data_IF_403097019873
#
_entry.id   IF_403097019873
#
_cell.length_a   1.000
_cell.length_b   1.000
_cell.length_c   1.000
_cell.angle_alpha   90.00
_cell.angle_beta   90.00
_cell.angle_gamma   90.00
#
_symmetry.space_group_name_H-M   'P 1'
#
loop_
_entity.id
_entity.type
_entity.pdbx_description
1 polymer ?
#
# COMPACT_ATOMS: atom_id res chain seq x y z
N UNK A 1 -13.52 -25.16 2.93
CA UNK A 1 -14.02 -25.07 4.24
C UNK A 1 -15.48 -25.37 4.28
N UNK A 2 -16.13 -25.28 2.85
CA UNK A 2 -17.35 -25.78 2.22
C UNK A 2 -17.57 -27.18 3.21
N UNK A 3 -16.63 -28.13 2.63
CA UNK A 3 -16.70 -29.80 3.36
C UNK A 3 -16.42 -30.01 4.89
N UNK A 4 -15.35 -28.69 5.29
CA UNK A 4 -15.74 -29.00 6.57
C UNK A 4 -16.66 -29.02 7.30
N UNK A 5 -17.28 -27.95 6.92
CA UNK A 5 -18.80 -27.20 7.25
C UNK A 5 -19.96 -28.46 7.30
N UNK A 6 -19.94 -28.66 5.29
CA UNK A 6 -20.89 -30.41 5.37
C UNK A 6 -20.77 -31.40 6.30
N UNK A 7 -19.65 -31.34 6.38
CA UNK A 7 -18.80 -32.83 7.76
C UNK A 7 -19.03 -32.31 9.48
N UNK A 8 -19.66 -31.55 9.48
CA UNK A 8 -20.13 -30.98 10.97
C UNK A 8 -18.32 -30.66 11.66
N UNK A 9 -17.05 -30.78 11.07
CA UNK A 9 -16.24 -30.96 11.54
C UNK A 9 -16.16 -29.36 12.10
N UNK A 10 -15.28 -29.91 13.71
CA UNK A 10 -15.15 -28.48 14.39
C UNK A 10 -13.82 -28.72 14.92
N UNK A 11 -13.19 -27.41 15.23
CA UNK A 11 -11.19 -26.59 15.70
C UNK A 11 -11.92 -25.94 16.53
N UNK A 12 -10.70 -26.35 18.12
CA UNK A 12 -10.61 -25.21 19.37
C UNK A 12 -10.37 -24.20 18.76
N UNK A 13 -9.47 -23.93 17.89
CA UNK A 13 -8.72 -22.61 17.24
C UNK A 13 -9.09 -22.26 15.87
N UNK A 14 -9.95 -21.15 15.09
CA UNK A 14 -9.48 -21.11 14.05
C UNK A 14 -8.54 -19.55 13.79
N UNK A 15 -7.55 -19.67 13.23
CA UNK A 15 -6.90 -18.03 13.06
C UNK A 15 -6.62 -17.85 12.22
N UNK A 16 -6.57 -16.47 11.36
CA UNK A 16 -6.31 -16.28 10.29
C UNK A 16 -5.74 -15.10 10.50
N UNK A 17 -4.54 -14.96 9.42
CA UNK A 17 -3.95 -14.23 8.94
C UNK A 17 -4.00 -13.56 7.49
N UNK A 18 -4.11 -12.12 7.16
CA UNK A 18 -3.87 -11.21 6.14
C UNK A 18 -5.23 -10.66 6.38
N UNK A 19 -6.34 -10.49 7.43
CA UNK A 19 -7.91 -10.59 7.24
C UNK A 19 -8.46 -9.52 7.02
N UNK A 20 -7.12 -8.80 6.90
CA UNK A 20 -7.77 -6.96 6.13
C UNK A 20 -7.89 -7.29 4.55
N UNK A 21 -7.24 -8.02 3.67
CA UNK A 21 -7.47 -8.36 2.56
C UNK A 21 -8.65 -9.63 2.35
N UNK A 22 -9.01 -9.86 3.79
CA UNK A 22 -10.05 -10.90 3.14
C UNK A 22 -11.42 -9.87 2.97
N UNK A 23 -12.35 -10.22 1.95
CA UNK A 23 -13.87 -9.95 2.44
C UNK A 23 -14.84 -10.72 3.68
N UNK A 24 -16.06 -9.95 3.92
CA UNK A 24 -16.63 -10.43 4.81
C UNK A 24 -17.04 -12.03 4.81
N UNK A 25 -16.95 -12.57 2.88
CA UNK A 25 -17.74 -13.88 2.74
C UNK A 25 -16.55 -14.84 3.61
N UNK A 26 -14.99 -14.46 2.73
CA UNK A 26 -14.27 -15.32 2.89
C UNK A 26 -13.63 -15.40 4.38
N UNK A 27 -13.69 -14.48 5.51
CA UNK A 27 -13.78 -14.64 6.79
C UNK A 27 -15.07 -15.08 7.55
N UNK A 28 -16.17 -15.30 7.25
CA UNK A 28 -17.24 -15.60 7.86
C UNK A 28 -17.09 -17.47 7.66
N UNK A 29 -17.19 -17.74 6.45
CA UNK A 29 -16.76 -19.40 6.38
C UNK A 29 -15.78 -19.91 7.64
N UNK A 30 -14.76 -19.53 7.81
CA UNK A 30 -13.64 -20.26 8.29
C UNK A 30 -14.15 -19.77 9.91
N UNK A 31 -14.67 -18.79 10.26
CA UNK A 31 -15.28 -18.52 11.65
C UNK A 31 -16.79 -19.14 12.03
N UNK A 32 -16.83 -20.03 11.37
CA UNK A 32 -18.11 -20.95 11.75
C UNK A 32 -17.39 -22.55 12.05
N UNK A 33 -15.83 -22.33 11.76
CA UNK A 33 -15.41 -23.96 12.24
C UNK A 33 -14.91 -23.77 13.54
N UNK A 34 -15.15 -22.90 14.36
CA UNK A 34 -14.54 -22.92 15.85
C UNK A 34 -14.91 -22.04 16.85
N UNK A 35 -15.08 -22.20 18.16
CA UNK A 35 -15.92 -21.28 19.00
C UNK A 35 -14.82 -20.36 19.33
N UNK A 36 -13.52 -20.36 19.27
CA UNK A 36 -12.17 -19.24 19.70
C UNK A 36 -11.42 -18.99 18.35
N UNK A 37 -11.79 -17.64 18.22
CA UNK A 37 -11.46 -17.34 16.56
C UNK A 37 -10.18 -16.17 17.15
N UNK A 38 -9.25 -16.13 16.22
CA UNK A 38 -8.18 -14.83 15.67
C UNK A 38 -8.23 -14.44 14.95
N UNK A 39 -8.54 -13.20 14.21
CA UNK A 39 -7.89 -12.46 13.07
C UNK A 39 -6.29 -11.69 13.35
N UNK A 40 -6.09 -11.95 12.62
CA UNK A 40 -4.74 -11.12 12.17
C UNK A 40 -4.80 -10.26 11.08
N UNK A 41 -4.79 -9.11 11.08
CA UNK A 41 -4.86 -8.23 9.84
C UNK A 41 -4.26 -6.91 10.30
N UNK A 42 -3.94 -6.27 9.23
CA UNK A 42 -3.63 -4.73 8.90
C UNK A 42 -4.68 -4.01 8.18
N UNK A 43 -5.65 -3.54 8.73
CA UNK A 43 -6.86 -2.88 7.58
C UNK A 43 -6.25 -1.53 7.20
N UNK A 44 -5.15 -1.00 8.06
CA UNK A 44 -4.31 0.00 6.94
C UNK A 44 -3.01 -0.10 5.59
N UNK A 45 -3.63 -1.76 5.39
CA UNK A 45 -2.71 -2.11 4.04
C UNK A 45 -3.53 -2.30 3.05
N UNK A 46 -3.38 -3.01 2.26
CA UNK A 46 -4.60 -3.43 1.19
C UNK A 46 -5.84 -4.09 1.28
N UNK A 47 -6.90 -3.13 1.01
CA UNK A 47 -7.90 -4.11 1.07
C UNK A 47 -8.42 -5.42 0.54
N UNK A 48 -9.90 -5.80 0.77
CA UNK A 48 -10.08 -6.90 -0.26
C UNK A 48 -10.32 -6.59 -1.44
N UNK A 49 -9.99 -7.75 -2.26
CA UNK A 49 -9.89 -7.50 -3.92
C UNK A 49 -11.23 -6.80 -4.04
N UNK A 50 -11.31 -5.69 -4.84
CA UNK A 50 -12.67 -4.89 -6.03
C UNK A 50 -13.44 -4.14 -4.52
N UNK A 51 -12.57 -3.49 -3.62
CA UNK A 51 -13.54 -3.06 -2.53
C UNK A 51 -13.13 -1.19 -3.34
N UNK A 52 -12.75 -0.69 -4.17
CA UNK A 52 -13.23 -0.11 -4.65
C UNK A 52 -14.23 0.03 -5.59
N UNK A 53 -14.47 -0.81 -6.29
CA UNK A 53 -15.80 -0.71 -7.12
C UNK A 53 -16.72 -1.37 -6.69
N UNK A 54 -16.74 -1.97 -5.58
CA UNK A 54 -18.02 -1.88 -4.62
C UNK A 54 -18.38 -0.96 -4.22
N UNK A 55 -17.45 -0.58 -3.58
CA UNK A 55 -17.78 0.78 -2.88
C UNK A 55 -18.12 2.27 -3.65
N UNK A 56 -17.67 2.33 -5.00
CA UNK A 56 -18.08 2.84 -6.20
C UNK A 56 -19.67 2.52 -6.63
N UNK A 57 -19.71 1.66 -6.60
CA UNK A 57 -21.66 0.68 -6.70
C UNK A 57 -22.42 1.26 -5.57
N UNK A 58 -21.83 0.83 -4.33
CA UNK A 58 -22.86 1.27 -3.52
C UNK A 58 -22.51 2.99 -2.72
N UNK A 59 -21.74 3.74 -3.29
CA UNK A 59 -21.73 5.29 -2.93
C UNK A 59 -22.30 6.19 -4.23
N UNK A 60 -22.80 5.48 -5.17
CA UNK A 60 -24.11 6.11 -6.17
C UNK A 60 -25.20 6.53 -5.54
N UNK A 61 -25.42 8.56 -5.88
CA UNK A 61 -25.89 8.94 -5.44
C UNK A 61 -27.73 8.67 -6.27
N UNK A 62 -27.23 8.46 -7.49
CA UNK A 62 -28.55 7.68 -8.48
C UNK A 62 -28.60 6.44 -8.57
N UNK A 63 -29.06 5.47 -8.13
CA UNK A 63 -29.36 4.04 -8.97
C UNK A 63 -30.23 4.01 -9.72
N UNK A 64 -30.32 3.39 -10.90
CA UNK A 64 -31.11 2.99 -11.36
C UNK A 64 -31.86 1.95 -11.03
N UNK A 65 -32.67 2.49 -10.15
CA UNK A 65 -33.71 1.49 -9.64
C UNK A 65 -35.05 0.42 -10.60
N UNK A 66 -34.90 1.21 -11.69
CA UNK A 66 -35.26 -0.21 -12.82
C UNK A 66 -34.62 -0.92 -13.07
N UNK A 67 -33.19 -1.22 -12.85
CA UNK A 67 -32.34 -2.14 -13.25
C UNK A 67 -32.81 -3.27 -11.75
N UNK A 68 -32.38 -2.59 -10.57
CA UNK A 68 -33.08 -3.60 -9.32
C UNK A 68 -34.03 -3.84 -9.41
N UNK A 69 -35.52 -3.34 -10.08
CA UNK A 69 -36.93 -3.77 -9.81
C UNK A 69 -36.66 -4.81 -11.11
N UNK A 70 -36.35 -4.33 -12.30
CA UNK A 70 -36.47 -5.40 -13.20
C UNK A 70 -35.56 -7.11 -12.69
N UNK A 71 -34.29 -6.62 -12.23
CA UNK A 71 -33.65 -7.86 -11.50
C UNK A 71 -34.74 -8.64 -10.75
N UNK A 72 -35.43 -8.38 -9.76
CA UNK A 72 -36.31 -8.83 -8.56
C UNK A 72 -37.60 -9.61 -9.02
N UNK A 73 -38.64 -8.63 -10.35
CA UNK A 73 -39.48 -9.17 -10.99
C UNK A 73 -39.28 -10.41 -12.00
N UNK A 74 -38.19 -10.28 -12.82
CA UNK A 74 -37.87 -11.07 -13.29
C UNK A 74 -37.05 -12.43 -12.96
N UNK A 75 -37.14 -12.33 -11.53
CA UNK A 75 -36.59 -13.80 -10.83
C UNK A 75 -35.29 -13.82 -10.95
N UNK A 76 -34.13 -13.05 -11.48
CA UNK A 76 -33.00 -13.26 -11.96
C UNK A 76 -32.43 -13.08 -10.49
N UNK A 77 -32.59 -12.72 -9.25
CA UNK A 77 -32.44 -12.90 -7.99
C UNK A 77 -32.61 -14.02 -7.21
N UNK A 78 -33.86 -14.90 -7.80
CA UNK A 78 -34.43 -15.98 -7.01
C UNK A 78 -33.00 -16.81 -7.06
N UNK A 79 -32.99 -17.17 -5.36
CA UNK A 79 -33.01 -18.72 -4.86
C UNK A 79 -31.93 -18.53 -3.64
N UNK A 80 -31.56 -16.93 -3.42
CA UNK A 80 -30.73 -17.29 -2.12
C UNK A 80 -30.86 -15.41 -1.76
N UNK A 81 -31.45 -14.75 -1.99
CA UNK A 81 -31.76 -13.38 -1.53
C UNK A 81 -32.61 -13.08 -0.92
N UNK A 82 -33.81 -13.96 -1.38
CA UNK A 82 -34.65 -14.16 0.00
C UNK A 82 -34.51 -13.73 1.69
N UNK A 83 -33.40 -14.30 2.05
CA UNK A 83 -33.09 -14.32 3.26
C UNK A 83 -31.97 -13.10 4.18
N UNK A 84 -31.88 -12.27 2.98
CA UNK A 84 -30.96 -10.66 3.44
C UNK A 84 -32.22 -9.98 3.70
N UNK A 85 -32.09 -9.53 4.87
CA UNK A 85 -32.84 -8.85 6.46
C UNK A 85 -32.92 -7.75 5.57
N UNK A 86 -34.32 -7.31 4.72
CA UNK A 86 -34.51 -6.66 4.49
C UNK A 86 -34.87 -5.87 3.59
N UNK A 87 -34.47 -7.13 2.63
CA UNK A 87 -34.85 -7.37 0.54
C UNK A 87 -36.92 -8.11 0.65
N UNK A 88 -37.43 -8.46 2.06
CA UNK A 88 -38.60 -8.63 2.09
C UNK A 88 -39.41 -6.91 2.05
N UNK A 89 -39.25 -6.38 3.17
CA UNK A 89 -39.18 -5.43 2.78
C UNK A 89 -39.43 -4.17 1.41
N UNK A 90 -38.70 -4.70 0.78
CA UNK A 90 -38.18 -3.74 -0.53
C UNK A 90 -38.98 -4.72 -1.85
N UNK A 91 -39.17 -5.85 -1.08
CA UNK A 91 -40.67 -6.60 -2.68
C UNK A 91 -41.92 -6.15 -2.08
N UNK A 92 -41.91 -6.03 -0.68
CA UNK A 92 -42.98 -6.00 -0.36
C UNK A 92 -43.70 -4.12 -1.09
N UNK A 93 -43.21 -3.29 -0.92
CA UNK A 93 -42.76 -1.85 -1.12
C UNK A 93 -43.14 -1.74 -2.68
N UNK A 94 -42.32 -2.66 -3.52
CA UNK A 94 -42.38 -2.99 -4.85
C UNK A 94 -43.50 -3.12 -5.43
N UNK A 95 -45.14 -4.47 -4.40
CA UNK A 95 -46.05 -5.13 -4.92
C UNK A 95 -46.91 -3.88 -4.71
N UNK A 96 -46.73 -2.28 -4.03
CA UNK A 96 -47.49 -1.61 -3.63
C UNK A 96 -47.90 -0.71 -5.33
N UNK A 97 -49.49 -0.75 -6.12
CA UNK A 97 -49.91 -0.03 -7.34
C UNK A 97 -49.68 1.24 -7.49
N UNK A 98 -49.29 2.02 -6.45
CA UNK A 98 -48.53 3.38 -6.40
C UNK A 98 -47.62 4.19 -5.70
N UNK A 99 -46.31 4.16 -6.69
CA UNK A 99 -45.31 5.13 -6.24
C UNK A 99 -45.73 6.59 -5.82
N UNK A 100 -46.21 6.03 -4.58
CA UNK A 100 -46.19 7.87 -3.66
C UNK A 100 -44.81 8.46 -3.53
N UNK A 101 -44.75 9.50 -3.03
CA UNK A 101 -43.07 10.44 -2.77
C UNK A 101 -42.84 9.86 -1.49
N UNK A 102 -43.70 9.17 -0.31
CA UNK A 102 -43.62 8.74 0.41
C UNK A 102 -42.87 7.22 0.42
N UNK A 103 -43.55 6.51 0.21
CA UNK A 103 -43.25 5.30 -0.75
C UNK A 103 -41.26 4.46 -1.25
N UNK A 104 -41.15 6.40 -2.33
CA UNK A 104 -40.64 6.59 -2.77
C UNK A 104 -38.98 6.31 -1.51
N UNK A 105 -39.41 7.47 -0.61
CA UNK A 105 -38.63 8.07 0.76
C UNK A 105 -37.97 6.70 1.23
N UNK A 106 -39.18 5.37 2.03
CA UNK A 106 -38.86 4.15 2.06
C UNK A 106 -38.36 3.80 1.49
N UNK A 107 -37.93 3.39 -0.07
CA UNK A 107 -37.49 2.77 -0.57
C UNK A 107 -36.19 2.89 -0.97
N UNK A 108 -35.92 4.62 -0.52
CA UNK A 108 -34.65 5.33 -0.69
C UNK A 108 -34.17 4.91 0.75
N UNK A 109 -34.77 4.85 1.60
CA UNK A 109 -34.01 4.66 2.91
C UNK A 109 -33.58 3.29 3.09
N UNK A 110 -34.48 2.32 2.80
CA UNK A 110 -34.51 0.47 2.92
C UNK A 110 -32.77 0.39 2.08
N UNK A 111 -32.73 0.63 0.63
CA UNK A 111 -32.02 0.85 -0.09
C UNK A 111 -30.34 1.52 0.62
N UNK A 112 -30.54 2.85 1.32
CA UNK A 112 -29.16 2.75 1.73
C UNK A 112 -28.75 2.05 3.18
N UNK A 113 -29.73 1.41 3.94
CA UNK A 113 -29.34 0.47 4.70
C UNK A 113 -28.52 -0.84 4.16
N UNK A 114 -29.45 -1.49 3.19
CA UNK A 114 -28.69 -2.81 2.54
C UNK A 114 -27.75 -2.26 2.25
N UNK A 115 -27.11 -1.51 1.40
CA UNK A 115 -26.08 -0.66 1.12
C UNK A 115 -24.71 -0.45 2.03
N UNK A 116 -25.18 0.54 3.19
CA UNK A 116 -24.57 0.23 4.84
C UNK A 116 -24.10 -0.88 5.11
N UNK A 117 -25.02 -2.17 4.82
CA UNK A 117 -25.00 -3.48 5.62
C UNK A 117 -23.71 -3.97 4.71
N UNK A 118 -24.19 -4.24 3.55
CA UNK A 118 -22.94 -4.69 2.45
C UNK A 118 -21.81 -4.41 2.37
N UNK A 119 -21.25 -2.80 2.38
CA UNK A 119 -20.24 -2.16 3.25
C UNK A 119 -19.57 -2.83 3.72
N UNK A 120 -20.38 -2.88 5.43
CA UNK A 120 -19.77 -3.24 6.36
C UNK A 120 -19.24 -4.75 6.34
N UNK A 121 -20.24 -5.16 6.00
CA UNK A 121 -20.38 -7.09 5.53
C UNK A 121 -18.86 -7.42 4.70
N UNK A 122 -18.69 -6.40 3.49
CA UNK A 122 -17.78 -6.25 2.74
C UNK A 122 -16.13 -6.52 3.41
N UNK A 123 -15.79 -5.04 4.39
CA UNK A 123 -14.74 -4.81 4.76
C UNK A 123 -15.06 -5.21 6.38
N UNK A 124 -15.45 -6.21 6.59
CA UNK A 124 -15.72 -6.61 7.67
C UNK A 124 -14.73 -6.76 9.34
N UNK A 125 -13.52 -6.67 9.00
CA UNK A 125 -12.05 -6.80 9.50
C UNK A 125 -12.14 -5.57 9.86
N UNK A 126 -12.04 -4.17 8.74
CA UNK A 126 -11.68 -3.13 9.32
C UNK A 126 -12.70 -2.36 10.17
N UNK A 127 -13.89 -2.79 10.04
CA UNK A 127 -15.22 -2.75 10.87
C UNK A 127 -15.06 -3.41 12.36
N UNK A 128 -14.37 -4.29 12.34
CA UNK A 128 -14.70 -4.86 13.94
C UNK A 128 -13.17 -4.20 14.56
N UNK A 129 -12.05 -3.85 14.04
CA UNK A 129 -11.07 -2.89 14.26
C UNK A 129 -11.46 -1.48 14.54
N UNK A 130 -12.31 -0.63 13.88
CA UNK A 130 -12.67 0.41 14.31
C UNK A 130 -13.81 0.48 15.39
N UNK A 131 -14.30 -0.85 15.14
CA UNK A 131 -15.79 -0.67 16.49
C UNK A 131 -14.69 -1.48 17.99
N UNK A 132 -13.91 -2.11 18.03
CA UNK A 132 -13.10 -1.89 18.91
C UNK A 132 -12.39 -0.84 19.25
N UNK A 133 -11.64 -0.10 18.53
CA UNK A 133 -10.92 0.90 18.91
C UNK A 133 -12.16 2.06 19.48
N UNK A 134 -13.43 2.43 19.11
CA UNK A 134 -14.20 3.01 19.85
C UNK A 134 -14.38 2.61 20.81
N UNK A 135 -14.69 1.23 21.20
CA UNK A 135 -15.06 0.39 22.42
C UNK A 135 -13.60 0.76 23.68
N UNK A 136 -12.52 1.19 23.03
CA UNK A 136 -11.14 1.00 24.06
C UNK A 136 -11.31 2.77 24.92
N UNK A 137 -11.60 3.72 23.84
CA UNK A 137 -11.76 5.27 24.41
C UNK A 137 -12.70 5.19 25.30
N UNK A 138 -13.95 4.45 25.03
CA UNK A 138 -14.86 4.42 26.30
C UNK A 138 -14.65 3.63 27.71
N UNK A 139 -13.29 3.27 27.84
CA UNK A 139 -13.12 2.21 29.09
C UNK A 139 -14.00 0.72 28.90
N UNK A 140 -14.80 0.51 27.55
CA UNK A 140 -15.17 -0.71 27.72
C UNK A 140 -14.41 -1.98 26.76
N UNK A 141 -14.70 -3.07 27.84
CA UNK A 141 -13.62 -4.10 27.21
C UNK A 141 -13.50 -4.16 25.77
N UNK A 142 -12.13 -4.33 24.66
CA UNK A 142 -11.81 -4.34 23.59
C UNK A 142 -11.83 -6.06 23.31
N UNK A 143 -12.06 -6.11 21.99
CA UNK A 143 -11.77 -7.04 21.34
C UNK A 143 -10.44 -7.69 20.40
N UNK A 144 -10.20 -6.40 20.23
CA UNK A 144 -8.61 -6.09 19.53
C UNK A 144 -7.41 -5.25 20.10
N UNK A 145 -6.90 -5.56 19.82
CA UNK A 145 -5.29 -4.52 20.28
C UNK A 145 -4.47 -4.86 18.91
N UNK A 146 -3.41 -3.52 19.05
CA UNK A 146 -2.10 -3.30 18.43
C UNK A 146 -1.13 -3.63 18.88
N UNK A 147 -0.87 -4.52 17.40
CA UNK A 147 0.73 -5.32 17.74
C UNK A 147 1.54 -3.38 17.30
N UNK A 148 2.29 -2.97 18.54
CA UNK A 148 3.17 -1.63 18.45
C UNK A 148 4.07 -2.40 18.21
N UNK A 149 4.94 -3.36 18.60
CA UNK A 149 6.89 -3.53 18.40
C UNK A 149 6.85 -4.42 17.47
N UNK A 150 7.59 -3.79 16.32
CA UNK A 150 8.20 -3.65 14.77
C UNK A 150 9.51 -4.59 14.95
N UNK A 151 10.05 -5.43 14.49
CA UNK A 151 10.77 -6.35 14.25
C UNK A 151 11.86 -6.19 12.93
N UNK A 152 10.93 -5.56 12.32
CA UNK A 152 11.11 -5.80 10.44
C UNK A 152 12.32 -4.77 9.84
N UNK A 153 11.92 -3.32 9.99
CA UNK A 153 12.07 -2.19 9.56
C UNK A 153 13.22 -1.92 10.42
N UNK A 154 14.05 0.03 9.58
CA UNK A 154 15.54 0.44 10.23
C UNK A 154 14.59 1.43 10.99
N UNK A 155 14.82 2.10 12.15
CA UNK A 155 14.07 3.19 12.86
C UNK A 155 13.99 4.21 12.17
N UNK A 156 14.26 4.81 11.19
CA UNK A 156 13.85 5.92 10.32
C UNK A 156 12.74 5.63 9.18
N UNK A 157 12.61 4.35 9.22
CA UNK A 157 11.41 3.62 8.10
C UNK A 157 10.62 3.37 9.11
N UNK A 158 10.58 2.95 10.21
CA UNK A 158 9.65 3.13 10.90
C UNK A 158 8.61 3.98 11.76
N UNK A 159 9.67 5.02 11.58
CA UNK A 159 9.18 6.48 12.48
C UNK A 159 8.27 7.03 11.19
N UNK A 160 9.07 6.91 10.17
CA UNK A 160 8.06 7.67 8.48
C UNK A 160 6.40 6.75 8.89
N UNK A 161 6.55 5.26 8.98
CA UNK A 161 5.90 4.76 8.86
C UNK A 161 4.59 4.64 9.76
N UNK A 162 4.83 4.91 10.50
CA UNK A 162 4.30 4.96 12.42
C UNK A 162 3.42 6.47 12.43
N UNK A 163 4.27 7.47 11.91
CA UNK A 163 3.68 8.44 11.94
C UNK A 163 2.85 8.84 10.45
N UNK A 164 2.88 8.52 9.26
CA UNK A 164 1.97 8.42 8.25
C UNK A 164 0.96 7.67 8.88
N UNK A 165 0.77 6.13 9.20
CA UNK A 165 0.00 5.34 9.07
C UNK A 165 -0.65 5.09 10.42
N UNK A 166 0.16 4.79 12.02
CA UNK A 166 -0.30 4.78 12.90
C UNK A 166 -0.26 5.44 14.11
N UNK A 167 -0.22 6.63 13.89
CA UNK A 167 -0.71 7.69 14.96
C UNK A 167 0.98 7.96 15.78
N UNK A 168 1.73 7.54 15.21
CA UNK A 168 3.01 7.38 16.13
C UNK A 168 3.19 6.05 17.27
N UNK A 169 2.52 5.78 16.65
CA UNK A 169 2.07 4.53 18.42
C UNK A 169 3.49 3.17 17.82
N UNK A 170 3.48 2.98 16.18
CA UNK A 170 4.80 1.96 16.16
C UNK A 170 6.45 1.60 17.06
N UNK A 171 6.48 1.18 17.89
CA UNK A 171 8.15 1.13 18.51
C UNK A 171 8.56 -0.44 18.07
N UNK A 172 10.27 0.15 18.18
CA UNK A 172 10.70 -0.56 17.51
C UNK A 172 11.75 -1.54 18.68
N UNK A 173 11.66 -2.87 18.55
CA UNK A 173 12.28 -3.70 19.41
C UNK A 173 13.82 -3.13 19.60
N UNK A 174 14.05 -3.54 20.85
CA UNK A 174 15.72 -3.01 21.03
C UNK A 174 16.89 -3.48 20.45
N UNK A 175 16.56 -4.94 20.14
CA UNK A 175 17.70 -5.60 19.36
C UNK A 175 17.16 -5.41 17.88
N UNK A 176 16.23 -4.41 17.35
CA UNK A 176 16.17 -4.13 15.77
C UNK A 176 16.90 -3.30 15.57
N UNK A 177 16.58 -2.25 16.94
CA UNK A 177 17.00 -0.99 16.78
C UNK A 177 18.79 -0.91 17.08
N UNK A 178 19.12 -1.55 17.60
CA UNK A 178 20.66 -1.88 17.28
C UNK A 178 21.09 -2.28 16.17
N UNK A 179 20.50 -3.29 15.76
CA UNK A 179 21.50 -4.09 14.72
C UNK A 179 21.28 -3.62 13.42
N UNK A 180 20.32 -2.18 13.64
CA UNK A 180 19.91 -1.18 11.89
C UNK A 180 20.68 -0.23 12.39
N UNK A 181 20.89 0.28 13.19
CA UNK A 181 21.80 1.68 13.77
C UNK A 181 23.45 1.62 13.56
N UNK A 182 23.80 -0.04 14.08
CA UNK A 182 24.53 -0.66 13.70
C UNK A 182 25.47 -0.77 11.98
N UNK A 183 26.12 0.58 11.74
CA UNK A 183 26.82 0.07 10.32
C UNK A 183 27.52 -0.86 9.93
N UNK A 184 28.27 -1.91 11.15
CA UNK A 184 28.55 -3.07 11.01
C UNK A 184 28.01 -3.97 10.50
N UNK A 185 26.87 -4.13 10.93
CA UNK A 185 25.64 -5.06 10.52
C UNK A 185 25.24 -5.03 8.91
N UNK A 186 25.34 -3.97 8.57
CA UNK A 186 24.65 -3.47 7.28
C UNK A 186 25.37 -4.34 5.84
N UNK A 187 24.50 -5.34 5.16
CA UNK A 187 25.27 -6.38 4.91
C UNK A 187 25.46 -5.67 3.67
N UNK A 188 25.49 -4.52 2.77
CA UNK A 188 25.60 -4.06 1.81
C UNK A 188 25.99 -2.50 1.87
N UNK A 189 27.28 -2.28 0.71
CA UNK A 189 27.14 -1.15 0.83
C UNK A 189 26.99 -0.33 -0.82
N UNK A 190 27.45 0.96 -1.23
CA UNK A 190 27.26 1.90 -2.44
C UNK A 190 28.80 2.15 -2.67
N UNK A 191 29.45 1.71 -3.86
CA UNK A 191 30.77 2.15 -4.66
C UNK A 191 30.41 3.78 -4.99
N UNK A 192 31.67 4.45 -4.85
CA UNK A 192 32.08 5.71 -5.24
C UNK A 192 31.53 5.59 -6.42
N UNK A 193 31.12 6.68 -7.61
CA UNK A 193 31.36 7.10 -9.11
C UNK A 193 31.26 8.64 -9.09
N UNK A 194 32.13 8.92 -9.58
CA UNK A 194 32.39 10.94 -10.28
C UNK A 194 31.35 10.97 -10.69
N UNK A 195 30.21 10.35 -11.66
CA UNK A 195 28.98 10.79 -12.07
C UNK A 195 27.62 10.23 -11.95
N UNK A 196 27.57 10.05 -10.28
CA UNK A 196 26.39 9.83 -9.72
C UNK A 196 26.15 10.07 -8.20
N UNK A 197 25.45 10.18 -8.00
CA UNK A 197 25.64 10.59 -6.18
C UNK A 197 25.80 9.67 -5.35
N UNK A 198 26.88 9.78 -4.46
CA UNK A 198 27.27 9.03 -3.30
C UNK A 198 26.05 8.35 -2.52
N UNK A 199 25.69 7.39 -2.90
CA UNK A 199 24.41 6.90 -1.96
C UNK A 199 24.72 6.65 -0.83
N UNK A 200 24.91 7.19 0.69
CA UNK A 200 25.38 6.62 1.67
C UNK A 200 24.58 5.51 2.31
N UNK A 201 25.23 4.81 2.81
CA UNK A 201 24.87 3.41 2.68
C UNK A 201 24.30 3.09 4.35
N UNK A 202 24.64 4.35 5.16
CA UNK A 202 24.35 4.51 6.49
C UNK A 202 22.61 4.77 6.79
N UNK A 203 21.86 5.29 5.60
CA UNK A 203 20.85 5.78 5.88
C UNK A 203 20.20 4.98 5.77
N UNK A 204 18.65 4.60 6.43
CA UNK A 204 17.02 4.39 5.99
C UNK A 204 16.81 4.60 4.91
N UNK A 205 16.85 5.71 4.56
CA UNK A 205 15.93 6.23 3.67
C UNK A 205 16.71 7.44 2.89
N UNK A 206 17.00 6.56 1.41
CA UNK A 206 17.68 7.77 0.02
C UNK A 206 16.51 8.22 -0.81
N UNK A 207 16.77 9.16 -1.11
CA UNK A 207 15.71 9.84 -1.99
C UNK A 207 16.48 10.49 -3.17
N UNK A 208 16.07 9.82 -4.51
CA UNK A 208 17.28 10.23 -5.33
C UNK A 208 15.84 10.82 -6.29
N UNK A 209 16.08 12.33 -6.34
CA UNK A 209 15.52 13.17 -7.16
C UNK A 209 15.62 13.02 -8.39
N UNK A 210 14.59 13.33 -9.54
CA UNK A 210 14.46 13.43 -11.14
C UNK A 210 15.26 14.86 -11.58
N UNK A 211 14.98 15.48 -10.33
CA UNK A 211 14.51 17.34 -10.98
C UNK A 211 15.42 18.17 -10.06
N UNK A 212 16.39 18.88 -10.73
CA UNK A 212 16.35 20.38 -9.55
C UNK A 212 15.15 21.38 -9.22
N UNK A 213 15.14 21.38 -7.60
CA UNK A 213 13.95 21.75 -7.12
C UNK A 213 13.81 23.30 -7.40
N UNK A 214 15.27 24.05 -8.48
CA UNK A 214 15.28 25.68 -8.56
C UNK A 214 15.23 25.82 -10.03
N UNK A 215 15.00 24.77 -10.75
CA UNK A 215 14.70 25.14 -12.26
C UNK A 215 12.80 24.20 -12.51
N UNK A 216 12.40 25.52 -12.38
CA UNK A 216 10.65 25.51 -12.79
C UNK A 216 10.16 25.41 -14.26
N UNK A 217 11.05 24.37 -14.89
CA UNK A 217 10.51 24.10 -16.46
C UNK A 217 10.41 22.71 -16.09
N UNK A 218 9.20 22.50 -15.71
CA UNK A 218 8.46 21.45 -15.62
C UNK A 218 8.50 20.74 -17.33
N UNK A 219 9.32 20.04 -17.28
CA UNK A 219 8.89 19.60 -18.30
C UNK A 219 8.31 17.70 -18.32
N UNK A 220 7.39 16.95 -18.48
CA UNK A 220 6.58 16.06 -18.40
C UNK A 220 7.90 14.92 -18.53
N UNK A 221 7.95 14.29 -17.76
CA UNK A 221 9.31 12.81 -17.95
C UNK A 221 8.21 11.61 -17.84
N UNK A 222 7.11 11.73 -17.38
CA UNK A 222 6.16 10.63 -17.22
C UNK A 222 5.65 10.58 -18.82
N UNK A 223 5.69 9.12 -19.39
CA UNK A 223 5.23 9.10 -20.20
C UNK A 223 4.21 7.27 -20.32
N UNK A 224 2.67 7.65 -20.70
CA UNK A 224 1.95 6.64 -20.34
C UNK A 224 2.32 5.51 -19.15
N UNK A 225 2.43 5.90 -17.63
CA UNK A 225 2.44 5.65 -16.49
C UNK A 225 3.92 4.81 -16.96
N UNK A 226 4.87 5.42 -17.32
CA UNK A 226 6.53 4.87 -17.45
C UNK A 226 7.02 6.12 -17.21
N UNK A 227 8.68 6.13 -17.01
CA UNK A 227 9.49 6.60 -16.31
C UNK A 227 10.18 6.35 -17.06
N UNK A 228 11.47 6.86 -17.70
CA UNK A 228 12.36 5.88 -18.47
C UNK A 228 14.07 7.04 -17.76
N UNK A 229 13.93 7.82 -17.12
CA UNK A 229 14.72 8.62 -16.49
C UNK A 229 14.79 7.80 -14.77
N UNK A 230 14.19 7.65 -13.93
CA UNK A 230 13.56 6.88 -13.04
C UNK A 230 14.51 5.14 -13.66
N UNK A 231 13.66 4.89 -14.40
CA UNK A 231 14.55 3.29 -15.05
C UNK A 231 16.33 3.60 -15.19
N UNK A 232 16.66 4.57 -15.37
CA UNK A 232 18.45 4.86 -15.60
C UNK A 232 18.63 5.02 -14.22
N UNK A 233 18.40 5.80 -13.51
CA UNK A 233 18.79 5.80 -12.20
C UNK A 233 18.60 4.34 -11.41
N UNK A 234 17.73 3.76 -11.39
CA UNK A 234 17.49 2.88 -10.61
C UNK A 234 18.97 1.62 -11.64
N UNK A 235 19.10 1.18 -12.48
CA UNK A 235 19.66 0.67 -13.30
C UNK A 235 21.41 1.02 -12.52
N UNK A 236 21.87 1.98 -12.69
CA UNK A 236 23.19 2.77 -12.11
C UNK A 236 23.34 2.89 -10.49
N UNK A 237 22.10 3.12 -9.49
CA UNK A 237 21.99 2.38 -8.55
C UNK A 237 22.62 0.87 -8.67
N UNK A 238 21.80 0.29 -9.38
CA UNK A 238 21.74 -1.17 -9.08
C UNK A 238 23.66 -1.98 -9.53
N UNK A 239 24.21 -0.72 -10.10
CA UNK A 239 25.74 -1.40 -10.79
C UNK A 239 26.68 -0.96 -9.77
N UNK A 240 26.02 -0.17 -8.80
CA UNK A 240 26.94 0.41 -7.62
C UNK A 240 26.96 -0.43 -6.19
N UNK A 241 25.68 -1.18 -6.59
CA UNK A 241 25.70 -1.58 -5.34
C UNK A 241 26.71 -2.97 -4.89
N UNK A 242 27.09 -3.10 -3.84
CA UNK A 242 28.02 -4.09 -3.61
C UNK A 242 27.45 -4.93 -2.02
N UNK A 243 27.88 -6.74 -1.67
CA UNK A 243 27.99 -7.05 -0.91
C UNK A 243 28.70 -7.08 0.18
N UNK A 244 28.71 -6.70 1.27
CA UNK A 244 29.56 -6.77 2.38
C UNK A 244 30.67 -8.12 2.71
N UNK A 245 29.54 -9.04 2.27
CA UNK A 245 29.97 -10.55 2.88
C UNK A 245 30.95 -10.98 1.51
N UNK A 246 30.88 -10.76 0.44
CA UNK A 246 32.36 -11.12 -0.04
C UNK A 246 33.31 -10.93 0.74
N UNK A 247 33.58 -9.82 1.53
CA UNK A 247 34.59 -9.84 2.30
C UNK A 247 34.25 -10.58 4.16
N UNK A 248 33.09 -11.28 4.33
CA UNK A 248 33.36 -11.82 5.75
C UNK A 248 32.73 -13.18 4.91
N UNK A 249 33.11 -14.41 5.18
CA UNK A 249 32.54 -16.19 4.67
C UNK A 249 31.65 -16.46 5.66
N UNK A 250 31.33 -15.93 7.01
CA UNK A 250 30.86 -16.74 8.01
C UNK A 250 29.07 -16.46 7.92
N UNK A 251 28.51 -15.55 7.18
CA UNK A 251 27.27 -15.64 7.07
C UNK A 251 26.66 -15.44 5.47
N UNK A 252 26.74 -16.94 4.67
CA UNK A 252 26.68 -16.94 3.89
C UNK A 252 24.78 -17.09 3.25
N UNK A 253 23.97 -16.38 3.86
CA UNK A 253 22.43 -15.98 3.51
C UNK A 253 22.90 -14.77 2.17
N UNK A 254 22.55 -14.96 1.06
CA UNK A 254 22.32 -14.08 0.02
C UNK A 254 21.26 -12.42 0.34
N UNK A 255 21.93 -11.44 0.45
CA UNK A 255 20.95 -10.30 0.11
C UNK A 255 19.31 -9.79 -0.84
N UNK A 256 18.64 -9.90 0.17
CA UNK A 256 17.34 -9.81 -0.11
C UNK A 256 17.39 -8.21 -1.05
N UNK A 257 17.20 -7.90 -2.58
CA UNK A 257 16.98 -7.20 -2.96
C UNK A 257 15.46 -7.10 -3.85
N UNK A 258 14.66 -5.93 -3.98
CA UNK A 258 13.89 -5.75 -4.44
C UNK A 258 13.47 -4.61 -5.40
N UNK A 259 13.19 -4.45 -6.74
CA UNK A 259 12.29 -3.04 -6.83
C UNK A 259 10.72 -3.18 -7.28
N UNK A 260 10.54 -2.13 -6.69
CA UNK A 260 8.54 -1.82 -6.70
C UNK A 260 8.69 -0.34 -7.34
N UNK A 261 7.58 -0.94 -8.15
CA UNK A 261 6.66 0.32 -8.65
C UNK A 261 4.83 0.16 -8.32
N UNK A 262 4.49 1.15 -8.49
CA UNK A 262 2.83 0.93 -8.64
C UNK A 262 2.19 0.52 -9.84
N UNK A 263 2.80 0.99 -11.03
CA UNK A 263 2.58 0.99 -12.37
C UNK A 263 2.70 -0.65 -12.94
N UNK A 264 1.81 -1.23 -13.77
CA UNK A 264 3.14 -2.48 -14.26
C UNK A 264 3.40 -2.31 -15.80
N UNK A 265 3.16 -0.92 -16.38
CA UNK A 265 3.78 -0.78 -17.48
C UNK A 265 5.22 -0.51 -16.82
N UNK A 266 5.48 0.65 -15.89
CA UNK A 266 7.09 0.41 -15.53
C UNK A 266 7.63 -0.64 -15.28
N UNK A 267 6.89 -1.34 -14.57
CA UNK A 267 7.27 -2.92 -13.91
C UNK A 267 7.77 -3.44 -15.20
N UNK A 268 6.55 -3.78 -16.34
CA UNK A 268 7.18 -4.48 -17.70
C UNK A 268 8.89 -4.36 -18.13
N UNK A 269 8.44 -2.65 -18.31
CA UNK A 269 9.76 -1.82 -18.83
C UNK A 269 11.22 -2.26 -18.28
N UNK A 270 11.32 -2.07 -16.76
CA UNK A 270 12.13 -2.18 -15.47
C UNK A 270 12.49 -3.73 -16.20
N UNK A 271 11.56 -4.43 -15.73
CA UNK A 271 12.43 -5.90 -16.25
C UNK A 271 13.07 -6.34 -17.72
N UNK A 272 12.60 -5.57 -18.67
CA UNK A 272 13.03 -5.95 -19.89
C UNK A 272 14.36 -5.24 -20.28
N UNK A 273 14.42 -3.93 -19.77
CA UNK A 273 15.82 -3.30 -19.47
C UNK A 273 16.91 -3.71 -18.26
N UNK A 274 16.53 -4.84 -17.46
CA UNK A 274 17.37 -5.74 -16.26
C UNK A 274 17.77 -6.67 -17.56
N UNK A 275 16.64 -7.38 -18.23
CA UNK A 275 17.43 -9.02 -18.96
C UNK A 275 18.34 -8.49 -20.04
N UNK A 276 18.08 -6.91 -20.48
CA UNK A 276 19.26 -6.80 -21.69
C UNK A 276 20.51 -6.33 -21.59
N UNK A 277 20.33 -5.40 -19.65
CA UNK A 277 21.99 -4.96 -19.18
C UNK A 277 22.14 -6.12 -18.17
N UNK A 278 21.66 -7.51 -18.45
CA UNK A 278 21.90 -8.60 -17.61
C UNK A 278 22.14 -8.67 -16.00
N UNK A 279 20.93 -7.19 -15.43
CA UNK A 279 21.07 -6.97 -14.19
C UNK A 279 21.26 -8.02 -13.26
N UNK A 280 20.00 -8.85 -13.16
CA UNK A 280 19.61 -9.61 -12.77
C UNK A 280 21.15 -10.62 -11.97
N UNK A 281 21.79 -11.12 -13.45
CA UNK A 281 23.10 -12.23 -13.00
C UNK A 281 23.93 -11.42 -12.22
N UNK A 282 24.32 -9.57 -12.93
CA UNK A 282 25.16 -9.01 -12.41
C UNK A 282 25.10 -8.80 -10.56
N UNK A 283 23.68 -8.64 -10.19
CA UNK A 283 23.70 -8.45 -8.87
C UNK A 283 23.58 -10.00 -7.94
N UNK A 284 23.50 -10.81 -8.83
CA UNK A 284 23.68 -12.22 -8.12
C UNK A 284 25.23 -12.65 -7.86
N UNK A 285 26.24 -12.15 -8.89
CA UNK A 285 27.27 -12.75 -8.56
C UNK A 285 28.00 -11.56 -7.65
N UNK A 286 27.42 -10.52 -7.22
CA UNK A 286 27.34 -9.26 -5.97
C UNK A 286 26.90 -9.45 -4.69
N UNK A 287 26.28 -11.06 -4.65
CA UNK A 287 26.02 -11.90 -3.10
C UNK A 287 24.21 -11.49 -3.28
N UNK A 288 23.56 -10.94 -3.75
CA UNK A 288 22.41 -10.23 -3.74
C UNK A 288 21.63 -11.48 -4.41
N UNK A 289 20.21 -11.40 -3.79
CA UNK A 289 18.87 -12.49 -4.74
C UNK A 289 18.12 -11.60 -5.02
N UNK A 290 16.91 -12.07 -6.11
CA UNK A 290 15.77 -11.58 -5.68
C UNK A 290 14.79 -12.13 -4.82
N UNK A 291 13.95 -10.98 -3.95
CA UNK A 291 13.41 -11.36 -2.83
C UNK A 291 12.57 -11.94 -2.44
N UNK A 292 11.24 -12.38 -4.27
CA UNK A 292 10.47 -12.99 -4.18
C UNK A 292 10.26 -13.69 -5.46
N UNK A 293 10.09 -14.56 -6.40
CA UNK A 293 10.02 -14.87 -7.32
C UNK A 293 10.87 -14.58 -8.53
N UNK A 294 10.92 -14.41 -9.42
CA UNK A 294 11.93 -14.84 -10.23
C UNK A 294 12.28 -13.37 -11.48
N UNK A 295 11.06 -12.39 -11.41
CA UNK A 295 11.31 -10.89 -11.83
C UNK A 295 12.15 -10.00 -10.34
N UNK A 296 12.89 -9.49 -10.75
CA UNK A 296 13.69 -8.39 -9.71
C UNK A 296 12.69 -6.81 -9.85
N UNK A 297 11.95 -6.68 -10.81
CA UNK A 297 10.92 -5.83 -10.34
C UNK A 297 9.56 -6.06 -10.13
N UNK A 298 8.56 -5.50 -9.22
CA UNK A 298 7.26 -5.93 -8.71
C UNK A 298 6.31 -4.90 -8.99
N UNK A 299 4.97 -5.08 -8.95
CA UNK A 299 4.08 -4.21 -8.50
C UNK A 299 4.00 -4.26 -7.33
N UNK A 300 3.26 -3.06 -6.35
CA UNK A 300 3.16 -3.15 -4.95
C UNK A 300 2.10 -4.21 -4.22
N UNK A 301 1.42 -4.40 -5.28
CA UNK A 301 -0.08 -5.15 -4.92
C UNK A 301 0.40 -6.50 -5.20
N UNK A 302 1.59 -7.18 -5.96
CA UNK A 302 1.90 -8.24 -6.00
C UNK A 302 3.13 -8.73 -5.22
N UNK A 303 3.82 -7.53 -4.72
CA UNK A 303 5.05 -8.19 -3.54
C UNK A 303 4.25 -7.67 -2.32
N UNK A 304 3.12 -8.03 -1.91
CA UNK A 304 2.41 -7.76 -0.86
C UNK A 304 2.92 -9.20 0.56
N UNK A 305 2.92 -8.91 1.77
CA UNK A 305 3.60 -10.03 2.19
C UNK A 305 5.11 -10.14 2.22
N UNK A 306 5.73 -9.63 1.33
CA UNK A 306 6.82 -9.83 1.03
C UNK A 306 8.26 -8.97 1.75
N UNK A 307 9.59 -9.16 1.97
CA UNK A 307 10.03 -8.01 2.08
C UNK A 307 11.20 -8.30 1.82
N UNK A 308 12.15 -7.47 1.98
CA UNK A 308 13.58 -7.27 1.22
C UNK A 308 14.56 -6.26 2.41
N UNK A 309 16.02 -6.68 2.08
CA UNK A 309 16.88 -5.71 3.03
C UNK A 309 17.24 -4.51 2.75
N UNK A 310 17.07 -4.77 1.00
CA UNK A 310 16.99 -3.25 0.36
C UNK A 310 15.73 -3.05 -0.69
N UNK A 311 14.91 -2.20 -0.86
CA UNK A 311 13.55 -1.67 -1.59
C UNK A 311 14.52 -0.69 -2.41
N UNK A 312 14.26 -0.77 -3.78
CA UNK A 312 14.51 0.30 -4.72
C UNK A 312 12.59 0.89 -5.26
N UNK A 313 12.14 2.15 -4.94
CA UNK A 313 10.51 2.35 -5.48
C UNK A 313 11.13 3.30 -6.45
N UNK A 314 10.24 2.94 -7.42
CA UNK A 314 10.36 4.06 -9.02
C UNK A 314 8.33 4.88 -8.56
N UNK A 315 8.67 5.97 -8.50
CA UNK A 315 7.52 6.23 -8.12
C UNK A 315 6.74 6.99 -9.36
N UNK A 316 7.26 6.88 -10.67
CA UNK A 316 6.89 7.25 -11.88
C UNK A 316 6.05 8.09 -12.36
N UNK A 317 5.32 9.20 -11.66
CA UNK A 317 4.46 10.36 -11.46
C UNK A 317 5.89 11.16 -11.54
N UNK A 318 5.37 12.38 -12.74
CA UNK A 318 5.84 13.30 -13.33
C UNK A 318 5.13 14.18 -14.43
N UNK A 319 4.34 14.51 -14.34
CA UNK A 319 3.41 15.07 -15.26
C UNK A 319 2.49 16.38 -15.17
N UNK A 320 1.71 16.95 -16.21
CA UNK A 320 1.10 17.91 -15.91
C UNK A 320 -0.28 17.95 -15.74
N UNK A 321 -1.05 16.86 -15.54
CA UNK A 321 -1.87 16.46 -15.52
C UNK A 321 -3.13 16.87 -14.32
N UNK A 322 -4.35 17.54 -14.82
CA UNK A 322 -5.58 18.01 -13.68
C UNK A 322 -6.44 16.90 -14.00
N UNK A 323 -7.10 16.80 -12.63
CA UNK A 323 -6.72 16.99 -11.67
C UNK A 323 -5.84 15.92 -10.54
N UNK A 324 -6.01 16.51 -9.28
CA UNK A 324 -4.80 15.95 -9.02
C UNK A 324 -4.81 14.41 -8.97
N UNK A 325 -5.86 13.69 -9.00
CA UNK A 325 -6.12 11.88 -8.79
C UNK A 325 -5.71 11.41 -10.17
N UNK A 326 -5.63 12.83 -11.75
CA UNK A 326 -5.00 12.20 -12.80
C UNK A 326 -3.72 11.97 -12.42
N UNK A 327 -3.20 13.52 -12.14
CA UNK A 327 -1.78 13.56 -11.85
C UNK A 327 -1.06 12.48 -11.01
N UNK A 328 -2.00 11.75 -10.04
CA UNK A 328 -0.51 11.44 -8.69
C UNK A 328 -1.15 10.05 -8.44
N UNK A 329 -2.47 9.95 -9.11
CA UNK A 329 -3.17 8.61 -9.10
C UNK A 329 -2.60 7.58 -7.94
N UNK A 330 -2.26 6.61 -7.83
CA UNK A 330 -1.72 5.18 -7.06
C UNK A 330 -0.99 6.23 -6.04
N UNK A 331 -0.30 7.25 -5.83
CA UNK A 331 0.44 7.74 -4.69
C UNK A 331 -0.84 8.69 -3.53
N UNK A 332 -1.79 8.71 -3.94
CA UNK A 332 -2.81 9.26 -3.16
C UNK A 332 -3.39 8.31 -2.55
N UNK A 333 -2.99 6.89 -3.01
CA UNK A 333 -3.70 5.71 -2.17
C UNK A 333 -3.20 5.56 -0.66
N UNK A 334 -3.18 6.11 0.35
CA UNK A 334 -2.51 5.77 1.77
C UNK A 334 -2.16 4.41 2.08
N UNK A 335 -3.07 3.37 1.74
CA UNK A 335 -2.88 2.36 2.04
C UNK A 335 -1.73 1.22 1.43
N UNK A 336 -2.03 1.64 -0.10
CA UNK A 336 -0.98 1.20 -1.41
C UNK A 336 0.53 1.59 -0.81
N UNK A 337 0.53 2.73 -0.54
CA UNK A 337 1.62 3.72 0.07
C UNK A 337 1.91 3.05 1.69
N UNK A 338 1.24 2.31 2.29
CA UNK A 338 1.87 1.66 3.71
C UNK A 338 2.61 0.67 3.04
N UNK A 339 1.69 0.06 2.39
CA UNK A 339 2.64 -1.53 1.68
C UNK A 339 3.75 -0.95 1.09
N UNK A 340 3.75 -0.13 0.11
CA UNK A 340 5.22 0.11 -0.46
C UNK A 340 6.07 0.33 0.63
N UNK A 341 6.10 1.50 1.36
CA UNK A 341 6.94 1.95 1.92
C UNK A 341 7.29 1.52 3.06
N UNK A 342 7.05 0.06 3.77
CA UNK A 342 7.37 -0.48 4.56
C UNK A 342 7.70 -2.41 4.62
N UNK A 343 8.37 -2.61 3.01
CA UNK A 343 8.84 -3.35 2.69
C UNK A 343 10.35 -3.38 2.97
N UNK A 344 11.18 -2.55 3.34
CA UNK A 344 12.51 -2.50 3.54
C UNK A 344 12.83 -2.81 4.74
N UNK A 345 13.98 -3.57 5.08
CA UNK A 345 14.70 -3.84 6.18
C UNK A 345 15.65 -2.95 6.70
N UNK A 346 16.87 -2.66 5.84
CA UNK A 346 17.93 -1.91 6.16
C UNK A 346 17.73 -0.64 5.46
N UNK A 347 17.65 -0.87 4.26
CA UNK A 347 17.22 0.70 3.26
C UNK A 347 15.98 0.46 2.46
N UNK A 348 15.65 1.89 2.24
CA UNK A 348 14.59 2.12 0.97
C UNK A 348 15.23 3.32 0.37
N UNK A 349 15.31 2.71 -1.18
CA UNK A 349 15.57 4.24 -2.03
C UNK A 349 14.71 4.30 -2.66
N UNK A 350 14.11 5.68 -2.17
CA UNK A 350 12.83 6.23 -3.37
C UNK A 350 13.51 6.73 -4.40
N UNK A 351 13.30 6.59 -5.84
CA UNK A 351 13.51 7.36 -6.97
C UNK A 351 12.03 8.25 -7.60
N UNK A 352 12.09 9.37 -7.80
CA UNK A 352 11.13 10.52 -8.20
C UNK A 352 11.58 11.71 -7.64
N UNK A 353 9.72 12.43 -8.02
CA UNK A 353 10.05 13.57 -8.33
C UNK A 353 9.49 14.27 -6.97
N UNK A 354 10.10 14.69 -5.94
CA UNK A 354 9.92 15.16 -4.80
C UNK A 354 9.01 16.54 -5.07
N UNK A 355 9.35 17.37 -6.27
CA UNK A 355 8.79 18.78 -6.89
C UNK A 355 7.22 18.49 -7.11
N UNK A 356 7.44 17.46 -7.68
CA UNK A 356 6.11 17.70 -8.49
C UNK A 356 4.83 17.24 -6.73
N UNK A 357 4.87 16.45 -6.09
CA UNK A 357 4.62 15.91 -4.68
C UNK A 357 4.34 17.40 -3.88
N UNK A 358 5.24 18.21 -3.58
CA UNK A 358 5.52 19.39 -3.32
C UNK A 358 4.34 20.54 -3.91
N UNK A 359 4.30 20.12 -5.28
CA UNK A 359 3.72 21.43 -5.77
C UNK A 359 2.37 21.01 -5.42
N UNK A 360 1.71 19.64 -5.44
CA UNK A 360 0.55 19.42 -5.31
C UNK A 360 -0.48 19.55 -3.33
N UNK A 361 1.11 19.21 -2.89
CA UNK A 361 0.98 19.27 -1.60
C UNK A 361 0.44 20.79 -1.34
N UNK A 362 0.95 21.57 -1.89
CA UNK A 362 0.96 23.14 -1.66
C UNK A 362 -0.16 24.16 -2.58
N UNK A 363 -1.20 23.30 -3.06
CA UNK A 363 -2.67 23.31 -3.43
C UNK A 363 -3.55 22.95 -2.99
N UNK A 364 -4.49 24.30 -2.81
CA UNK A 364 -5.70 24.65 -1.94
C UNK A 364 -6.35 23.70 -2.06
N UNK A 365 -6.97 22.80 -3.32
CA UNK A 365 -7.47 21.88 -3.76
C UNK A 365 -7.35 20.13 -3.34
N UNK A 366 -5.84 20.34 -2.75
CA UNK A 366 -5.34 18.95 -1.76
C UNK A 366 -5.48 19.18 -0.64
N UNK A 367 -5.45 20.15 0.38
CA UNK A 367 -5.54 20.47 1.77
C UNK A 367 -6.42 20.07 2.25
N UNK A 368 -7.51 19.93 1.34
CA UNK A 368 -9.33 19.58 1.86
C UNK A 368 -9.20 18.19 1.63
N UNK A 369 -8.68 17.51 0.82
CA UNK A 369 -9.07 16.33 0.60
C UNK A 369 -8.09 14.92 0.54
N UNK A 370 -6.70 15.55 0.74
CA UNK A 370 -5.52 14.52 0.59
C UNK A 370 -4.56 14.75 1.59
N UNK A 371 -4.82 14.67 3.11
CA UNK A 371 -4.13 15.55 3.83
C UNK A 371 -3.00 14.33 4.26
N UNK A 372 -3.22 13.03 3.56
CA UNK A 372 -1.92 11.68 3.48
C UNK A 372 -0.90 12.53 2.88
N UNK A 373 -1.62 13.22 1.73
CA UNK A 373 -0.05 13.51 0.10
C UNK A 373 0.40 14.66 1.33
N UNK A 374 -0.39 15.69 2.13
CA UNK A 374 0.55 16.83 2.49
C UNK A 374 1.20 16.37 3.88
N UNK A 375 1.18 15.80 4.44
CA UNK A 375 1.66 15.00 5.58
C UNK A 375 2.72 14.04 5.26
N UNK A 376 2.60 13.29 4.15
CA UNK A 376 3.53 12.36 3.58
C UNK A 376 5.37 13.47 2.67
N UNK A 377 4.27 14.20 2.29
CA UNK A 377 5.57 15.53 1.68
C UNK A 377 6.47 16.49 2.37
N UNK A 378 5.83 16.70 3.33
CA UNK A 378 5.82 17.57 4.32
C UNK A 378 7.21 16.70 5.43
N UNK A 379 7.16 15.27 5.40
CA UNK A 379 8.03 14.35 5.86
C UNK A 379 9.25 14.08 4.56
N UNK A 380 9.01 14.17 3.71
CA UNK A 380 10.00 13.90 2.79
C UNK A 380 10.96 14.87 2.27
N UNK A 381 10.21 16.33 2.53
CA UNK A 381 10.86 17.67 2.06
C UNK A 381 12.11 17.79 2.23
N UNK A 382 13.08 18.12 1.70
CA UNK A 382 14.53 18.80 2.09
C UNK A 382 14.14 19.85 2.72
N UNK A 383 15.17 19.13 3.87
CA UNK A 383 15.59 20.90 4.59
C UNK A 383 14.23 20.73 5.95
N UNK A 384 13.06 19.56 6.02
CA UNK A 384 12.21 19.84 6.52
C UNK A 384 12.28 19.56 8.17
N UNK A 385 12.00 20.05 9.44
CA UNK A 385 12.28 19.22 10.40
C UNK A 385 11.98 17.82 10.66
N UNK A 386 11.13 17.30 10.12
CA UNK A 386 10.81 15.86 10.01
C UNK A 386 12.01 14.93 9.23
N UNK A 387 12.02 15.40 8.31
CA UNK A 387 13.06 15.10 7.20
C UNK A 387 14.67 14.41 7.69
N UNK A 388 15.07 15.57 8.16
CA UNK A 388 16.03 16.16 9.28
C UNK A 388 16.26 14.55 10.57
N UNK A 389 14.64 15.16 11.26
CA UNK A 389 15.16 13.61 12.22
C UNK A 389 14.88 12.19 11.93
N UNK A 390 14.49 12.08 10.41
CA UNK A 390 14.49 11.02 9.51
C UNK A 390 15.50 10.46 8.78
N UNK A 391 16.75 11.69 8.96
CA UNK A 391 17.43 11.44 8.36
C UNK A 391 18.10 10.95 7.19
N UNK A 392 17.07 11.90 6.29
CA UNK A 392 16.39 11.12 4.48
C UNK A 392 17.61 11.93 4.29
N UNK A 393 18.29 11.60 3.21
CA UNK A 393 19.59 11.69 1.96
C UNK A 393 18.34 12.18 0.67
N UNK A 394 18.86 13.30 0.61
CA UNK A 394 18.45 13.32 -0.91
C UNK A 394 20.04 13.88 -1.88
N UNK A 395 19.20 13.34 -2.78
CA UNK A 395 20.64 13.13 -3.89
C UNK A 395 19.74 13.33 -5.42
N UNK A 396 20.30 14.66 -6.48
CA UNK A 396 19.89 15.07 -7.77
C UNK A 396 21.17 14.31 -8.64
N UNK A 397 20.98 13.00 -9.29
CA UNK A 397 22.06 12.69 -10.41
C UNK A 397 22.36 13.55 -11.09
N UNK A 398 23.80 13.60 -11.38
CA UNK A 398 24.44 14.97 -12.17
C UNK A 398 24.35 14.74 -13.23
N UNK A 399 23.75 13.57 -14.10
CA UNK A 399 23.33 13.52 -15.47
C UNK A 399 22.51 14.70 -16.10
N UNK A 400 21.77 14.83 -14.87
CA UNK A 400 20.37 15.85 -15.25
C UNK A 400 20.90 17.02 -14.51
N UNK A 401 21.71 17.32 -14.24
CA UNK A 401 22.09 19.29 -14.10
C UNK A 401 22.49 19.92 -15.34
N UNK A 402 22.81 19.19 -16.50
CA UNK A 402 23.13 19.80 -17.50
C UNK A 402 22.80 20.36 -18.89
N UNK A 403 21.02 19.42 -19.15
CA UNK A 403 20.32 19.86 -19.58
C UNK A 403 19.18 21.09 -19.75
#
# INVERSE_FOLDING_TARGET
IEELIKNNIQFDWTIMEESGKASGNELISPLLLSHRRLMIGDHKQLPPFSETVVNSILERDSIDYSLLIDGISNGSFKTNLTRISGLDELSELMQSDELDNDTIKQLNQTIKRIFTKTKTHFSLFKHLVETSERLNINNSSSMGDLLKIQYRMHPNISKLISSLFYKDQLINHKETENKYLDITTKPFIFSTNDHFPNINSDKGIVWLGIQDPNKYNFLPQEKDYTNEFEAQIIIKSLELIQSKSQLNAENNKPIKLMVLSPYKKQVDMLNSLFLTHKTVEKIQQKGFCIAQGDNLCKTVDSFQGGEADLIILSLVRHNTHTPIRKALGFLLDARRMNVMLSRAKYQMIIVGSLDMLAWWSNDSRAKDSEEFLVKMTNMLIPNSIQAKELEICHYIPIAYQNN
#
